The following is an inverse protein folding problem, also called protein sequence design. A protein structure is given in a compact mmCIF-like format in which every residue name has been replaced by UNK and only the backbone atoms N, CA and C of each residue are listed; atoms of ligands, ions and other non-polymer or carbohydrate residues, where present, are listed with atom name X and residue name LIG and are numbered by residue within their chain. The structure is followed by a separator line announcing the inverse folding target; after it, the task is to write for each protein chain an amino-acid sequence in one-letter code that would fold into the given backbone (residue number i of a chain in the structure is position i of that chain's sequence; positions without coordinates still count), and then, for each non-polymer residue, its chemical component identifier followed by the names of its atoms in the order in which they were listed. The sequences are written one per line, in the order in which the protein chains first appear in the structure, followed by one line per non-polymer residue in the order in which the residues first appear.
data_IF_813747158033
#
_entry.id   IF_813747158033
#
_cell.length_a   1.000
_cell.length_b   1.000
_cell.length_c   1.000
_cell.angle_alpha   90.00
_cell.angle_beta   90.00
_cell.angle_gamma   90.00
#
_symmetry.space_group_name_H-M   'P 1'
#
loop_
_entity.id
_entity.type
_entity.pdbx_description
1 polymer ?
#
# COMPACT_ATOMS: atom_id res chain seq x y z
N UNK A 1 10.88 -21.47 12.31
CA UNK A 1 10.75 -20.30 12.42
C UNK A 1 9.96 -20.05 11.10
N UNK A 2 9.25 -19.11 11.08
CA UNK A 2 8.66 -18.23 9.76
C UNK A 2 9.60 -16.98 9.70
N UNK A 3 10.17 -16.96 8.64
CA UNK A 3 10.94 -16.09 7.92
C UNK A 3 10.36 -14.50 7.75
N UNK A 4 9.42 -14.21 7.71
CA UNK A 4 8.93 -12.68 7.88
C UNK A 4 7.64 -12.73 9.34
N UNK A 5 8.22 -11.95 9.84
CA UNK A 5 6.97 -11.56 11.51
C UNK A 5 6.09 -11.19 10.38
N UNK A 6 5.03 -11.64 11.07
CA UNK A 6 3.83 -10.72 10.36
C UNK A 6 3.88 -9.62 10.88
N UNK A 7 3.56 -8.11 9.60
CA UNK A 7 3.28 -6.79 10.20
C UNK A 7 2.70 -6.54 11.18
N UNK A 8 2.90 -6.04 12.16
CA UNK A 8 2.59 -6.37 13.19
C UNK A 8 1.51 -4.75 13.29
N UNK A 9 0.66 -5.35 13.99
CA UNK A 9 -0.92 -4.72 13.61
C UNK A 9 -1.01 -3.21 14.29
N UNK A 10 -0.07 -2.95 15.11
CA UNK A 10 0.20 -1.61 15.73
C UNK A 10 0.57 -0.31 14.95
N UNK A 11 -0.65 0.63 15.20
CA UNK A 11 -1.12 1.91 15.10
C UNK A 11 0.15 3.00 15.25
N UNK A 12 0.73 3.74 14.98
CA UNK A 12 1.69 4.79 14.79
C UNK A 12 1.38 5.17 16.47
N UNK A 13 0.21 5.76 16.72
CA UNK A 13 0.21 6.14 17.98
C UNK A 13 0.36 5.19 19.14
N UNK A 14 0.11 3.75 19.15
CA UNK A 14 0.47 2.60 19.87
C UNK A 14 1.62 2.65 20.11
N UNK A 15 2.45 3.04 19.06
CA UNK A 15 4.05 2.94 18.71
C UNK A 15 4.99 4.31 19.88
N UNK A 16 3.88 5.28 19.41
CA UNK A 16 4.23 6.36 20.20
C UNK A 16 4.18 6.01 21.60
N UNK A 17 2.93 5.78 22.08
CA UNK A 17 2.51 5.39 23.70
C UNK A 17 3.58 4.18 24.15
N UNK A 18 4.18 3.25 23.55
CA UNK A 18 5.06 2.10 23.71
C UNK A 18 6.33 2.95 23.81
N UNK A 19 7.02 3.68 23.07
CA UNK A 19 8.00 5.16 23.32
C UNK A 19 8.00 5.96 24.42
N UNK A 20 6.78 6.36 24.94
CA UNK A 20 6.85 6.73 26.11
C UNK A 20 6.43 5.86 26.89
N UNK A 21 6.53 4.73 27.36
CA UNK A 21 6.31 3.86 28.48
C UNK A 21 7.68 2.82 28.53
N UNK A 22 8.47 3.22 27.65
CA UNK A 22 9.74 2.16 27.49
C UNK A 22 10.95 3.48 27.24
N UNK A 23 11.77 3.20 27.98
CA UNK A 23 13.11 4.08 28.40
C UNK A 23 14.41 3.40 28.19
N UNK A 24 13.87 2.08 27.44
CA UNK A 24 15.33 1.75 27.08
C UNK A 24 15.61 2.41 25.77
N UNK A 25 16.82 2.39 25.29
CA UNK A 25 17.20 2.89 24.01
C UNK A 25 17.41 2.21 23.27
N UNK A 26 17.57 0.80 23.78
CA UNK A 26 17.64 -0.19 22.48
C UNK A 26 16.25 -0.31 22.07
N UNK A 27 15.21 -0.46 22.77
CA UNK A 27 13.90 -0.23 22.51
C UNK A 27 12.72 0.58 21.44
N UNK A 28 13.31 1.86 22.02
CA UNK A 28 12.87 2.85 21.62
C UNK A 28 13.49 3.31 19.95
N UNK A 29 14.88 2.69 19.96
CA UNK A 29 15.07 3.03 18.69
C UNK A 29 14.50 1.81 17.29
N UNK A 30 13.86 0.49 18.31
CA UNK A 30 13.32 -0.06 17.31
C UNK A 30 11.76 0.71 17.28
N UNK A 31 11.44 0.80 17.71
CA UNK A 31 9.88 1.70 17.69
C UNK A 31 9.82 2.65 16.97
N UNK A 32 11.16 3.55 16.84
CA UNK A 32 11.42 4.64 16.10
C UNK A 32 11.44 4.29 14.50
N UNK A 33 12.17 3.11 14.55
CA UNK A 33 12.48 2.38 12.92
C UNK A 33 11.30 1.84 12.75
N UNK A 34 9.80 1.36 13.16
CA UNK A 34 9.20 0.67 13.03
C UNK A 34 7.98 1.59 12.50
N UNK A 35 8.27 2.63 13.36
CA UNK A 35 7.62 3.73 13.18
C UNK A 35 7.96 4.39 11.74
N UNK A 36 9.06 4.69 11.84
CA UNK A 36 9.31 5.70 10.29
C UNK A 36 9.09 4.57 9.11
N UNK A 37 8.95 3.35 8.87
CA UNK A 37 8.75 2.68 7.95
C UNK A 37 6.97 2.55 7.61
N UNK A 38 6.65 2.13 8.70
CA UNK A 38 5.11 3.10 8.44
C UNK A 38 4.90 4.14 8.14
N UNK A 39 5.28 5.18 8.42
CA UNK A 39 4.91 6.68 7.60
C UNK A 39 5.08 6.31 6.36
N UNK A 40 6.40 6.06 6.33
CA UNK A 40 7.11 5.80 4.72
C UNK A 40 6.00 4.78 3.95
N UNK A 41 5.67 3.68 4.63
CA UNK A 41 4.39 2.99 3.47
C UNK A 41 3.27 3.75 3.36
N UNK A 42 2.92 4.26 4.44
CA UNK A 42 1.71 5.45 4.01
C UNK A 42 2.10 6.40 3.32
N UNK A 43 3.13 7.29 3.18
CA UNK A 43 2.92 7.98 2.11
C UNK A 43 3.15 7.13 0.43
N UNK A 44 3.86 6.13 0.71
CA UNK A 44 3.81 5.16 -0.73
C UNK A 44 2.69 5.12 -0.86
N UNK A 45 2.01 4.61 -0.39
CA UNK A 45 -0.02 3.89 -0.98
C UNK A 45 -0.17 5.38 -1.39
N UNK A 46 -0.65 6.26 -0.45
CA UNK A 46 -1.27 7.53 -0.92
C UNK A 46 -0.35 7.99 -2.88
N UNK A 47 0.51 7.67 -2.60
CA UNK A 47 1.04 8.14 -3.80
C UNK A 47 0.45 6.73 -5.09
N UNK A 48 0.80 5.60 -4.82
CA UNK A 48 0.16 4.27 -5.44
C UNK A 48 -1.68 4.86 -5.69
N UNK A 49 -2.37 5.26 -4.82
CA UNK A 49 -3.81 5.53 -4.65
C UNK A 49 -3.87 6.76 -6.08
N UNK A 50 -3.66 7.50 -6.22
CA UNK A 50 -3.24 8.20 -6.93
C UNK A 50 -3.37 7.83 -8.32
N UNK A 51 -1.93 7.38 -8.77
CA UNK A 51 -1.17 6.67 -9.54
C UNK A 51 -2.70 5.98 -10.56
N UNK A 52 -3.51 4.78 -9.78
CA UNK A 52 -4.09 4.07 -9.55
C UNK A 52 -5.74 5.15 -10.43
N UNK A 53 -5.99 5.91 -9.79
CA UNK A 53 -6.72 7.02 -10.39
C UNK A 53 -6.74 7.64 -11.50
N UNK A 54 -5.08 7.95 -12.15
CA UNK A 54 -4.66 8.40 -12.93
C UNK A 54 -4.84 7.62 -13.94
N UNK A 55 -4.64 6.42 -13.85
CA UNK A 55 -4.37 4.87 -14.57
C UNK A 55 -5.70 4.87 -15.21
N UNK A 56 -6.80 4.62 -14.18
CA UNK A 56 -8.56 4.57 -14.42
C UNK A 56 -8.90 6.00 -15.30
N UNK A 57 -8.63 6.96 -14.73
CA UNK A 57 -9.13 7.74 -16.47
C UNK A 57 -8.38 7.92 -16.98
N UNK A 58 -7.04 7.91 -17.58
CA UNK A 58 -6.35 7.74 -18.80
C UNK A 58 -6.85 6.45 -19.67
N UNK A 59 -7.27 4.87 -18.98
CA UNK A 59 -7.32 4.02 -19.85
C UNK A 59 -8.83 4.26 -20.31
N UNK A 60 -9.87 4.76 -19.66
CA UNK A 60 -11.63 4.85 -20.12
C UNK A 60 -11.27 6.08 -21.03
N UNK A 61 -10.65 7.52 -21.21
CA UNK A 61 -10.59 8.04 -22.07
C UNK A 61 -9.65 7.89 -23.46
N UNK A 62 -8.23 7.18 -23.23
CA UNK A 62 -7.96 6.30 -24.19
C UNK A 62 -8.68 4.99 -25.14
N UNK A 63 -9.94 4.20 -23.86
CA UNK A 63 -10.88 3.43 -25.18
C UNK A 63 -11.84 4.07 -25.92
N UNK A 64 -11.97 5.56 -25.02
CA UNK A 64 -13.17 5.78 -25.39
C UNK A 64 -12.70 6.74 -26.85
N UNK A 65 -11.65 7.12 -27.36
CA UNK A 65 -11.09 7.69 -28.10
C UNK A 65 -10.45 7.22 -29.61
N UNK A 66 -9.86 5.99 -28.81
CA UNK A 66 -8.96 5.01 -29.52
C UNK A 66 -9.64 3.86 -30.02
N UNK A 67 -10.12 3.29 -28.94
CA UNK A 67 -11.05 2.26 -28.93
C UNK A 67 -10.42 1.09 -29.07
N UNK A 68 -8.94 0.64 -29.06
CA UNK A 68 -7.86 -0.16 -29.08
C UNK A 68 -7.18 -0.14 -27.46
N UNK A 69 -6.24 -1.10 -27.31
CA UNK A 69 -5.42 -2.12 -26.31
C UNK A 69 -4.03 -0.87 -26.56
N UNK A 70 -3.82 0.14 -25.34
CA UNK A 70 -2.53 0.57 -25.26
C UNK A 70 -1.62 -0.43 -23.95
N UNK A 71 -0.69 -1.01 -24.95
CA UNK A 71 -0.01 -2.38 -23.79
C UNK A 71 0.43 -1.58 -22.79
N UNK A 72 0.93 -0.24 -22.55
CA UNK A 72 1.70 0.15 -21.66
C UNK A 72 1.04 0.28 -20.49
N UNK A 73 -0.73 0.67 -20.93
CA UNK A 73 -1.64 0.85 -19.71
C UNK A 73 -1.74 -0.94 -19.17
N UNK A 74 -1.92 -1.60 -19.94
CA UNK A 74 -2.06 -3.22 -19.60
C UNK A 74 -0.88 -3.43 -18.70
N UNK A 75 0.82 -3.11 -18.86
CA UNK A 75 1.40 -3.09 -18.07
C UNK A 75 1.90 -2.64 -16.96
N UNK A 76 1.22 -1.24 -16.61
CA UNK A 76 0.79 -0.38 -15.45
C UNK A 76 -0.34 -1.27 -14.28
N UNK A 77 -1.42 -1.38 -15.17
CA UNK A 77 -2.27 -2.42 -14.88
C UNK A 77 -1.55 -3.71 -13.64
N UNK A 78 -1.23 -4.35 -14.44
CA UNK A 78 -0.37 -5.61 -13.84
C UNK A 78 1.00 -5.27 -12.58
N UNK A 79 1.49 -3.94 -12.60
CA UNK A 79 2.13 -3.70 -11.63
C UNK A 79 1.60 -3.33 -10.21
N UNK A 80 0.57 -2.16 -10.91
CA UNK A 80 -0.43 -1.73 -9.73
C UNK A 80 -1.35 -2.79 -8.73
N UNK A 81 -1.67 -3.76 -9.59
CA UNK A 81 -2.41 -5.03 -9.28
C UNK A 81 -1.41 -5.87 -8.71
N UNK A 82 0.32 -6.14 -8.88
CA UNK A 82 1.23 -6.81 -8.06
C UNK A 82 1.67 -5.73 -6.35
N UNK A 83 1.08 -4.25 -6.14
CA UNK A 83 1.17 -3.61 -5.44
C UNK A 83 0.65 -3.51 -4.85
N UNK A 84 -1.02 -3.87 -4.63
CA UNK A 84 -2.48 -4.25 -4.07
C UNK A 84 -2.14 -5.20 -3.29
N UNK A 85 -1.18 -6.11 -4.37
CA UNK A 85 -1.19 -7.33 -3.29
C UNK A 85 -0.04 -7.57 -2.40
N UNK A 86 0.75 -6.98 -2.37
CA UNK A 86 1.84 -6.59 -1.61
C UNK A 86 1.13 -5.96 -0.40
N UNK A 87 0.60 -5.23 -0.19
CA UNK A 87 -0.19 -3.86 0.55
C UNK A 87 -1.37 -4.99 1.21
N UNK A 88 -1.44 -6.14 0.51
CA UNK A 88 -2.40 -7.11 1.76
C UNK A 88 -3.69 -6.92 1.09
N UNK A 89 -4.24 -6.03 0.14
CA UNK A 89 -5.20 -5.47 -0.92
C UNK A 89 -5.62 -7.02 -1.41
N UNK A 90 -6.66 -7.88 -0.93
CA UNK A 90 -7.01 -8.88 -2.13
C UNK A 90 -7.70 -8.25 -3.65
N UNK A 91 -7.46 -8.99 -4.36
CA UNK A 91 -7.70 -8.75 -5.99
C UNK A 91 -9.48 -8.87 -5.24
N UNK A 92 -9.95 -7.51 -5.64
CA UNK A 92 -11.22 -7.52 -5.25
C UNK A 92 -11.89 -8.16 -6.60
N UNK A 93 -12.52 -9.56 -6.25
CA UNK A 93 -13.61 -10.51 -7.11
C UNK A 93 -14.40 -9.51 -7.89
N UNK A 94 -14.57 -9.34 -9.28
CA UNK A 94 -15.66 -9.08 -10.29
C UNK A 94 -16.91 -9.41 -9.52
N UNK A 95 -17.50 -8.36 -8.93
CA UNK A 95 -19.19 -8.65 -8.40
C UNK A 95 -19.34 -8.60 -7.06
N UNK A 96 -17.90 -8.77 -5.70
CA UNK A 96 -17.94 -8.65 -4.41
C UNK A 96 -18.87 -7.63 -3.85
N UNK A 97 -19.73 -7.68 -3.04
CA UNK A 97 -20.03 -6.10 -2.68
C UNK A 97 -19.66 -5.93 -1.45
N UNK A 98 -19.23 -4.16 -1.62
CA UNK A 98 -18.39 -3.44 -0.90
C UNK A 98 -19.20 -3.84 0.82
N UNK A 99 -18.32 -4.42 1.46
CA UNK A 99 -18.63 -4.39 3.12
C UNK A 99 -18.16 -3.09 3.86
#
# INVERSE_FOLDING_TARGET
MPLSPRPSDLTIDQLRSLWLTHKDPDLRRAIEEVAFRRLDAQRRDKVLVEVEKLYAIIHQAWREEVGDTLIALECLRALLSDQRQRRGELPGIPGAPNR
#
